data_IF_167804340740
#
_entry.id   IF_167804340740
#
_cell.length_a   1.000
_cell.length_b   1.000
_cell.length_c   1.000
_cell.angle_alpha   90.00
_cell.angle_beta   90.00
_cell.angle_gamma   90.00
#
_symmetry.space_group_name_H-M   'P 1'
#
loop_
_entity.id
_entity.type
_entity.pdbx_description
1 polymer ?
#
# COMPACT_ATOMS: atom_id res chain seq x y z
N UNK A 1 8.90 -6.65 -8.58
CA UNK A 1 7.47 -6.73 -9.44
C UNK A 1 6.29 -7.58 -8.70
N UNK A 2 6.45 -7.97 -7.83
CA UNK A 2 5.26 -8.93 -7.10
C UNK A 2 4.70 -7.61 -6.21
N UNK A 3 5.39 -6.80 -5.55
CA UNK A 3 4.80 -6.19 -4.83
C UNK A 3 4.06 -4.74 -5.23
N UNK A 4 4.05 -4.63 -6.68
CA UNK A 4 3.05 -3.40 -7.46
C UNK A 4 2.09 -4.41 -7.48
N UNK A 5 1.82 -5.38 -7.97
CA UNK A 5 0.40 -6.05 -8.48
C UNK A 5 -0.09 -6.36 -7.03
N UNK A 6 0.91 -6.72 -5.62
CA UNK A 6 -0.35 -7.04 -4.65
C UNK A 6 -0.93 -5.37 -4.35
N UNK A 7 -0.27 -4.55 -4.39
CA UNK A 7 -1.27 -3.06 -4.09
C UNK A 7 -2.21 -2.98 -5.11
N UNK A 8 -2.03 -3.44 -6.36
CA UNK A 8 -3.41 -3.16 -7.51
C UNK A 8 -4.45 -3.99 -7.34
N UNK A 9 -3.64 -5.43 -6.68
CA UNK A 9 -5.10 -6.36 -6.40
C UNK A 9 -5.74 -6.04 -4.61
N UNK A 10 -4.50 -5.46 -4.17
CA UNK A 10 -5.51 -5.34 -3.01
C UNK A 10 -6.15 -4.29 -2.71
N UNK A 11 -6.59 -3.02 -4.13
CA UNK A 11 -7.17 -1.88 -4.21
C UNK A 11 -8.11 -2.81 -4.89
N UNK A 12 -8.30 -3.77 -5.91
CA UNK A 12 -9.19 -4.27 -6.75
C UNK A 12 -10.20 -5.07 -5.85
N UNK A 13 -9.83 -5.64 -4.79
CA UNK A 13 -10.07 -6.80 -4.02
C UNK A 13 -11.31 -5.44 -2.70
N UNK A 14 -10.30 -4.81 -2.06
CA UNK A 14 -10.78 -3.48 -0.80
C UNK A 14 -10.93 -2.64 -1.27
N UNK A 15 -10.81 -2.21 -2.30
CA UNK A 15 -11.47 -0.86 -3.21
C UNK A 15 -10.46 0.51 -2.99
N UNK A 16 -10.53 1.90 -2.75
CA UNK A 16 -9.23 2.82 -2.72
C UNK A 16 -8.21 2.99 -1.42
N UNK A 17 -7.32 3.04 -1.29
CA UNK A 17 -6.45 3.28 -0.21
C UNK A 17 -7.19 4.50 0.68
N UNK A 18 -7.70 4.79 1.81
CA UNK A 18 -8.18 5.42 2.49
C UNK A 18 -7.06 6.02 3.22
N UNK A 19 -6.25 5.76 3.57
CA UNK A 19 -4.96 6.44 4.41
C UNK A 19 -3.86 5.58 3.62
N UNK A 20 -2.68 5.95 3.85
CA UNK A 20 -1.00 5.35 3.75
C UNK A 20 -1.00 4.05 4.55
N UNK A 21 -1.73 4.40 5.82
CA UNK A 21 -0.96 2.98 6.89
C UNK A 21 -1.99 1.82 6.21
N UNK A 22 -2.52 1.48 5.64
CA UNK A 22 -3.34 0.71 4.98
C UNK A 22 -1.99 0.01 3.62
N UNK A 23 -1.19 0.85 3.42
CA UNK A 23 -0.40 -0.55 2.71
C UNK A 23 0.57 -1.39 3.54
N UNK A 24 0.48 -1.36 4.64
CA UNK A 24 0.84 -2.37 5.46
C UNK A 24 -0.18 -3.65 5.46
N UNK A 25 -1.06 -3.34 5.09
CA UNK A 25 -2.21 -4.23 4.82
C UNK A 25 -2.11 -5.05 2.94
N UNK A 26 -0.90 -4.45 2.31
CA UNK A 26 -0.81 -5.43 1.21
C UNK A 26 0.47 -6.27 1.53
N UNK A 27 0.18 -7.75 0.98
CA UNK A 27 0.93 -8.67 0.52
C UNK A 27 2.14 -8.32 0.33
N UNK A 28 3.56 -8.35 1.29
CA UNK A 28 4.49 -8.38 1.08
C UNK A 28 5.34 -6.81 0.96
N UNK A 29 4.52 -6.28 1.30
CA UNK A 29 4.47 -4.72 2.94
C UNK A 29 4.18 -4.80 3.89
N UNK A 30 5.27 -5.16 4.78
CA UNK A 30 5.32 -5.04 6.13
C UNK A 30 5.78 -4.09 6.18
N UNK A 31 5.31 -3.41 7.77
CA UNK A 31 5.90 -2.06 8.98
C UNK A 31 7.25 -1.69 8.47
N UNK A 32 8.44 -2.53 8.00
CA UNK A 32 9.89 -2.29 7.55
C UNK A 32 9.99 -1.55 6.29
N UNK A 33 9.18 -1.99 5.36
CA UNK A 33 8.63 -1.65 3.93
C UNK A 33 8.07 -0.08 4.18
N UNK A 34 7.16 -0.10 4.62
CA UNK A 34 6.25 1.14 4.95
C UNK A 34 7.15 1.96 5.50
N UNK A 35 7.98 1.80 6.47
CA UNK A 35 8.36 3.10 7.08
C UNK A 35 9.94 3.73 6.02
N UNK A 36 10.15 2.88 4.93
CA UNK A 36 10.94 3.60 3.83
C UNK A 36 10.57 4.24 2.60
N UNK A 37 9.17 4.00 2.97
CA UNK A 37 8.67 4.86 1.74
C UNK A 37 7.61 5.66 1.95
N UNK A 38 7.39 5.78 3.20
CA UNK A 38 5.97 6.63 4.01
C UNK A 38 5.96 8.02 3.41
N UNK A 39 6.77 8.32 3.10
CA UNK A 39 7.27 9.59 3.32
C UNK A 39 7.14 10.10 1.78
N UNK A 40 6.83 8.94 0.59
CA UNK A 40 7.59 9.32 -0.91
C UNK A 40 5.48 8.70 -1.58
N UNK A 41 4.62 8.67 -0.78
CA UNK A 41 3.41 7.88 -1.03
C UNK A 41 2.30 9.35 -0.02
N UNK A 42 1.24 9.39 -0.96
CA UNK A 42 -0.30 10.22 -0.70
C UNK A 42 -1.29 9.60 -1.27
N UNK A 43 -2.06 9.41 -0.23
CA UNK A 43 -3.27 9.56 -0.69
C UNK A 43 -4.11 10.58 -1.00
N UNK A 44 -5.19 10.40 -1.96
CA UNK A 44 -5.58 11.96 -2.18
C UNK A 44 -7.43 11.76 -1.69
N UNK A 45 -7.92 13.02 -0.96
CA UNK A 45 -9.38 13.06 -0.67
C UNK A 45 -10.58 12.87 -1.49
#
# INVERSE_FOLDING_TARGET
ETRAQAIIDYRQQNGPFHNINELTKVEGIGIATYEKIKHLISVAD
#
